data_IF_909089831251
#
_entry.id   IF_909089831251
#
_cell.length_a   1.000
_cell.length_b   1.000
_cell.length_c   1.000
_cell.angle_alpha   90.00
_cell.angle_beta   90.00
_cell.angle_gamma   90.00
#
_symmetry.space_group_name_H-M   'P 1'
#
loop_
_entity.id
_entity.type
_entity.pdbx_description
1 polymer ?
#
# COMPACT_ATOMS: atom_id res chain seq x y z
N UNK A 1 12.05 3.97 -11.02
CA UNK A 1 10.73 5.68 -10.75
C UNK A 1 9.35 4.76 -10.76
N UNK A 2 8.46 5.74 -10.42
CA UNK A 2 6.95 5.60 -10.31
C UNK A 2 5.92 6.50 -10.68
N UNK A 3 4.94 6.33 -11.70
CA UNK A 3 3.80 7.47 -11.85
C UNK A 3 2.78 7.47 -10.89
N UNK A 4 2.83 6.56 -10.72
CA UNK A 4 0.90 6.46 -9.89
C UNK A 4 1.44 5.47 -8.60
N UNK A 5 0.77 6.26 -7.57
CA UNK A 5 0.70 5.58 -6.37
C UNK A 5 -0.68 4.90 -6.02
N UNK A 6 -0.86 3.86 -5.45
CA UNK A 6 -2.49 2.63 -5.82
C UNK A 6 -2.13 2.25 -3.93
N UNK A 7 -3.45 2.50 -3.46
CA UNK A 7 -4.12 1.53 -2.31
C UNK A 7 -3.57 -0.09 -2.21
N UNK A 8 -2.63 -0.11 -1.21
CA UNK A 8 -2.22 -1.42 -0.72
C UNK A 8 -3.05 -2.64 -0.34
N UNK A 9 -3.21 -2.01 0.94
CA UNK A 9 -3.72 -2.45 1.89
C UNK A 9 -4.83 -1.90 3.31
N UNK A 10 -6.43 -2.23 3.41
CA UNK A 10 -6.21 -1.66 4.21
C UNK A 10 -6.53 -2.72 5.67
N UNK A 11 -6.58 -2.43 6.88
CA UNK A 11 -6.44 -3.55 8.02
C UNK A 11 -6.70 -2.40 9.05
N UNK A 12 -7.94 -3.50 10.16
CA UNK A 12 -7.79 -2.96 11.10
C UNK A 12 -7.39 -4.55 12.30
N UNK A 13 -6.62 -3.62 13.22
CA UNK A 13 -5.52 -4.61 13.98
C UNK A 13 -6.03 -4.32 15.55
N UNK A 14 -6.27 -5.43 16.18
CA UNK A 14 -6.54 -5.65 17.45
C UNK A 14 -6.21 -6.07 18.18
N UNK A 15 -4.86 -5.64 19.24
CA UNK A 15 -4.40 -6.85 20.03
C UNK A 15 -5.05 -6.40 21.34
N UNK A 16 -5.46 -8.02 21.55
CA UNK A 16 -6.34 -8.17 22.88
C UNK A 16 -5.43 -8.37 24.06
N UNK A 17 -6.39 -7.98 25.33
CA UNK A 17 -5.19 -8.48 26.45
C UNK A 17 -4.26 -9.56 26.34
N UNK A 18 -2.78 -9.81 27.02
CA UNK A 18 -1.99 -10.84 26.74
C UNK A 18 -1.86 -11.49 25.30
N UNK A 19 -2.30 -10.45 24.39
CA UNK A 19 -1.48 -10.86 22.89
C UNK A 19 -0.42 -10.41 22.91
N UNK A 20 0.77 -11.28 22.90
CA UNK A 20 2.71 -11.62 22.76
C UNK A 20 2.55 -10.51 21.40
N UNK A 21 3.71 -10.22 21.38
CA UNK A 21 4.78 -9.63 20.28
C UNK A 21 4.66 -10.31 18.88
N UNK A 22 3.81 -9.03 17.88
CA UNK A 22 4.10 -9.90 16.55
C UNK A 22 5.87 -9.78 16.44
N UNK A 23 6.27 -11.07 15.39
CA UNK A 23 7.56 -11.24 14.39
C UNK A 23 8.14 -10.10 13.99
N UNK A 24 9.18 -9.41 14.65
CA UNK A 24 9.86 -8.11 13.66
C UNK A 24 10.12 -8.45 11.74
N UNK A 25 9.31 -7.75 11.08
CA UNK A 25 9.61 -8.33 9.73
C UNK A 25 9.47 -6.59 9.00
N UNK A 26 9.57 -6.55 7.75
CA UNK A 26 9.50 -5.53 6.49
C UNK A 26 8.46 -6.04 5.31
N UNK A 27 7.57 -4.94 5.73
CA UNK A 27 6.19 -4.75 5.03
C UNK A 27 6.62 -5.09 3.39
N UNK A 28 7.87 -4.75 2.89
CA UNK A 28 8.20 -4.77 1.51
C UNK A 28 8.57 -5.94 1.21
N UNK A 29 9.05 -7.95 2.09
CA UNK A 29 8.59 -8.95 1.86
C UNK A 29 7.39 -9.06 1.28
N UNK A 30 6.24 -8.73 0.96
CA UNK A 30 4.57 -8.95 0.39
C UNK A 30 4.99 -9.31 -1.09
N UNK A 31 6.16 -8.52 -1.31
CA UNK A 31 7.09 -9.26 -2.78
C UNK A 31 8.43 -9.67 -2.95
N UNK A 32 7.99 -10.73 -1.83
CA UNK A 32 9.47 -11.38 -1.54
C UNK A 32 10.49 -11.07 -1.44
N UNK A 33 11.37 -11.17 -1.74
CA UNK A 33 12.79 -10.93 -1.56
C UNK A 33 13.64 -10.56 -3.11
N UNK A 34 12.89 -10.38 -4.04
CA UNK A 34 13.51 -9.98 -5.46
C UNK A 34 13.54 -8.65 -5.54
N UNK A 35 12.75 -7.37 -5.29
CA UNK A 35 12.48 -6.26 -5.24
C UNK A 35 14.51 -5.76 -4.87
N UNK A 36 14.97 -4.72 -5.82
CA UNK A 36 16.17 -4.43 -5.51
C UNK A 36 15.97 -3.35 -4.17
N UNK A 37 17.16 -3.50 -3.58
CA UNK A 37 17.32 -2.65 -2.50
C UNK A 37 16.82 -1.03 -2.92
N UNK A 38 17.40 -0.58 -3.44
CA UNK A 38 17.32 1.06 -4.02
C UNK A 38 15.70 1.33 -3.82
N UNK A 39 14.72 0.12 -4.51
CA UNK A 39 13.65 0.40 -4.66
C UNK A 39 13.04 0.25 -3.78
N UNK A 40 12.44 1.21 -2.70
CA UNK A 40 11.32 1.37 -1.72
C UNK A 40 9.67 1.18 -2.39
N UNK A 41 9.33 -0.32 -2.36
CA UNK A 41 7.91 -0.59 -2.80
C UNK A 41 6.81 0.42 -2.08
N UNK A 42 7.08 0.64 -1.03
CA UNK A 42 5.69 0.75 -0.33
C UNK A 42 5.86 2.06 0.99
N UNK A 43 4.95 2.30 1.40
CA UNK A 43 4.60 3.50 2.16
C UNK A 43 3.60 3.00 3.12
N UNK A 44 3.57 3.43 4.51
CA UNK A 44 2.64 2.82 5.49
C UNK A 44 2.19 3.84 6.23
N UNK A 45 0.98 3.56 6.88
CA UNK A 45 0.41 4.24 7.92
C UNK A 45 -0.22 3.65 8.90
N UNK A 46 0.09 3.94 10.51
CA UNK A 46 -0.87 3.22 11.38
C UNK A 46 -2.00 4.34 11.83
N UNK A 47 -3.00 4.09 11.84
CA UNK A 47 -3.20 5.19 12.34
C UNK A 47 -3.93 4.45 13.63
N UNK A 48 -3.68 5.46 15.38
CA UNK A 48 -4.28 5.04 16.82
C UNK A 48 -5.74 5.16 16.77
N UNK A 49 -6.02 4.15 16.71
CA UNK A 49 -8.22 4.40 16.65
C UNK A 49 -8.09 4.46 18.68
N UNK A 50 -7.22 3.44 19.51
CA UNK A 50 -7.11 3.87 20.88
C UNK A 50 -6.08 4.47 20.84
N UNK A 51 -5.66 4.47 22.05
CA UNK A 51 -4.27 5.53 22.48
C UNK A 51 -3.17 3.97 22.48
N UNK A 52 -1.82 4.19 21.88
CA UNK A 52 -0.82 3.18 21.63
C UNK A 52 0.04 3.75 22.80
N UNK A 53 0.59 2.78 23.84
CA UNK A 53 1.37 2.88 24.70
C UNK A 53 2.41 1.50 24.85
N UNK A 54 3.13 1.63 25.55
CA UNK A 54 4.05 0.56 25.43
C UNK A 54 3.95 -0.69 25.64
N UNK A 55 3.17 -0.43 27.17
CA UNK A 55 2.26 -1.32 27.46
C UNK A 55 1.26 -2.08 27.41
N UNK A 56 0.24 -1.61 26.17
CA UNK A 56 -0.64 -1.96 25.80
C UNK A 56 -0.55 -2.64 23.93
N UNK A 57 1.37 -2.38 23.63
CA UNK A 57 1.68 -3.17 22.77
C UNK A 57 2.00 -2.16 21.84
N UNK A 58 2.28 -0.85 21.51
CA UNK A 58 2.35 0.39 20.66
C UNK A 58 3.05 -0.29 19.53
N UNK A 59 3.05 -0.05 18.41
CA UNK A 59 3.90 -0.26 16.93
C UNK A 59 5.49 -0.28 17.96
N UNK A 60 6.34 -2.09 17.81
CA UNK A 60 7.71 -1.19 17.75
C UNK A 60 8.03 -0.95 16.41
N UNK A 61 9.24 -0.37 16.73
CA UNK A 61 10.06 0.35 14.87
C UNK A 61 11.49 0.15 15.58
N UNK A 62 12.07 0.01 14.33
CA UNK A 62 13.75 0.00 14.36
C UNK A 62 14.33 1.05 13.74
N UNK A 63 14.07 2.37 14.10
CA UNK A 63 14.85 4.21 13.80
C UNK A 63 15.92 3.61 12.62
N UNK A 64 16.20 3.52 11.55
CA UNK A 64 17.23 3.26 10.38
C UNK A 64 17.08 2.14 9.87
N UNK A 65 16.58 1.28 10.23
CA UNK A 65 16.93 -0.28 9.58
C UNK A 65 16.17 -0.27 8.40
N UNK A 66 15.60 0.90 7.59
CA UNK A 66 15.30 0.88 6.16
C UNK A 66 16.41 0.67 5.04
N UNK A 67 18.02 1.40 5.62
CA UNK A 67 19.76 1.21 5.13
C UNK A 67 19.75 -0.20 5.57
N UNK A 68 19.92 -0.83 5.98
CA UNK A 68 20.43 -2.06 6.90
C UNK A 68 20.53 -2.78 5.59
N UNK A 69 21.74 -3.84 5.84
CA UNK A 69 21.63 -5.66 5.16
C UNK A 69 20.35 -6.37 5.56
N UNK A 70 19.61 -6.52 4.58
CA UNK A 70 18.48 -6.93 5.16
C UNK A 70 18.34 -8.31 5.32
N UNK A 71 19.81 -8.94 5.99
CA UNK A 71 19.95 -10.19 6.75
C UNK A 71 20.33 -9.76 8.44
N UNK A 72 20.44 -8.91 8.66
CA UNK A 72 20.69 -8.05 9.51
C UNK A 72 19.30 -8.01 10.80
N UNK A 73 19.32 -9.24 11.54
CA UNK A 73 18.65 -8.81 12.83
C UNK A 73 18.68 -7.69 14.12
N UNK A 74 17.64 -6.93 14.27
CA UNK A 74 17.71 -5.94 15.51
C UNK A 74 17.57 -6.57 16.61
N UNK A 75 18.70 -6.02 17.28
CA UNK A 75 18.48 -5.75 18.83
C UNK A 75 17.80 -5.37 19.93
N UNK A 76 17.22 -5.88 20.52
CA UNK A 76 16.50 -5.50 21.71
C UNK A 76 16.57 -4.10 22.08
N UNK A 77 17.69 -3.53 22.55
CA UNK A 77 18.00 -2.53 22.66
C UNK A 77 17.74 -0.79 21.40
N UNK A 78 17.32 -1.85 20.22
CA UNK A 78 17.55 -0.93 18.81
C UNK A 78 16.01 -0.57 18.64
N UNK A 79 15.41 -1.47 19.55
CA UNK A 79 13.84 -1.42 19.11
C UNK A 79 12.92 -0.09 19.84
N UNK A 80 12.39 1.11 19.78
CA UNK A 80 11.44 2.06 19.72
C UNK A 80 9.61 1.87 19.89
N UNK A 81 9.34 2.03 20.56
CA UNK A 81 7.78 2.11 20.34
C UNK A 81 7.20 3.40 20.33
N UNK A 82 6.22 3.48 18.71
CA UNK A 82 5.60 4.59 18.61
C UNK A 82 4.49 4.47 19.39
N UNK A 83 4.50 5.00 20.85
CA UNK A 83 3.54 5.68 21.66
C UNK A 83 3.36 7.04 21.38
N UNK A 84 1.68 6.96 20.97
CA UNK A 84 0.89 8.01 20.34
C UNK A 84 -0.76 8.16 21.40
N UNK A 85 -1.20 9.24 20.75
CA UNK A 85 -2.51 9.62 21.16
C UNK A 85 -3.56 8.98 20.04
N UNK A 86 -4.88 8.25 20.62
CA UNK A 86 -6.11 8.28 19.68
C UNK A 86 -6.10 9.38 18.44
N UNK A 87 -6.02 9.25 17.42
CA UNK A 87 -5.96 10.08 16.50
C UNK A 87 -4.42 10.21 15.60
N UNK A 88 -3.24 9.90 16.44
CA UNK A 88 -1.86 10.33 15.81
C UNK A 88 -2.01 8.71 14.97
N UNK A 89 -0.90 9.40 14.05
CA UNK A 89 -0.36 8.34 13.06
C UNK A 89 0.82 8.32 12.51
N UNK A 90 1.67 7.26 12.56
CA UNK A 90 2.68 6.72 12.81
C UNK A 90 3.15 6.66 10.92
N UNK A 91 4.19 7.36 10.57
CA UNK A 91 3.90 7.41 9.34
C UNK A 91 5.59 6.42 8.94
N UNK A 92 5.96 5.27 8.44
CA UNK A 92 6.92 4.48 7.65
C UNK A 92 7.05 3.90 6.24
N UNK A 93 8.32 3.66 5.82
CA UNK A 93 8.32 2.89 4.69
C UNK A 93 8.35 1.14 4.96
N UNK A 94 8.02 0.30 3.82
CA UNK A 94 8.04 -0.42 3.57
C UNK A 94 9.22 -1.65 4.40
N UNK A 95 10.22 -0.70 3.97
CA UNK A 95 11.87 -1.14 4.47
C UNK A 95 11.86 -1.07 5.92
N UNK A 96 11.23 0.02 7.23
CA UNK A 96 11.38 -0.41 8.09
C UNK A 96 11.34 -1.81 8.71
N UNK A 97 12.09 -2.06 9.32
CA UNK A 97 11.80 -3.06 10.84
C UNK A 97 10.47 -2.51 11.59
N UNK A 98 9.98 -3.68 11.70
CA UNK A 98 8.95 -3.37 12.91
C UNK A 98 7.92 -4.44 13.12
N UNK A 99 6.95 -4.05 13.75
CA UNK A 99 6.14 -5.11 14.97
C UNK A 99 4.89 -4.95 15.65
N UNK A 100 3.76 -5.56 16.24
CA UNK A 100 2.82 -4.96 16.88
C UNK A 100 3.92 -5.14 18.29
N UNK A 101 3.56 -4.53 19.35
CA UNK A 101 4.19 -5.08 20.39
C UNK A 101 3.20 -5.89 20.84
N UNK A 102 3.48 -6.48 22.65
CA UNK A 102 2.92 -7.52 23.43
C UNK A 102 1.79 -6.46 24.19
N UNK A 103 0.70 -6.82 24.00
CA UNK A 103 -0.38 -5.81 25.00
C UNK A 103 -0.50 -6.63 26.48
N UNK A 104 0.39 -6.01 27.41
CA UNK A 104 0.51 -6.82 28.69
C UNK A 104 -0.47 -6.08 29.38
N UNK A 105 -1.35 -4.67 28.92
CA UNK A 105 -2.61 -4.03 29.43
C UNK A 105 -3.82 -4.64 29.52
N UNK A 106 -4.86 -4.42 30.46
CA UNK A 106 -6.18 -4.92 30.42
C UNK A 106 -7.51 -4.37 29.63
N UNK A 107 -7.04 -3.70 28.53
CA UNK A 107 -7.74 -3.20 27.41
C UNK A 107 -7.02 -3.72 26.38
N UNK A 108 -7.98 -3.41 24.77
CA UNK A 108 -7.82 -4.02 23.81
C UNK A 108 -7.15 -2.77 23.04
N UNK A 109 -6.01 -2.96 22.21
CA UNK A 109 -5.35 -1.57 21.16
C UNK A 109 -5.56 -1.73 20.21
N UNK A 110 -6.38 -1.06 19.11
CA UNK A 110 -6.88 -1.10 18.09
C UNK A 110 -6.42 0.21 17.08
N UNK A 111 -5.66 -0.28 16.24
CA UNK A 111 -5.24 0.63 14.85
C UNK A 111 -5.44 0.10 13.93
N UNK A 112 -5.43 1.18 12.66
CA UNK A 112 -5.83 1.17 11.60
C UNK A 112 -4.64 1.16 10.53
N UNK A 113 -4.07 0.15 10.15
CA UNK A 113 -3.17 0.00 9.25
C UNK A 113 -3.51 0.34 7.59
N UNK A 114 -3.53 1.56 7.00
CA UNK A 114 -3.35 1.74 5.51
C UNK A 114 -2.28 2.00 4.94
N UNK A 115 -1.86 1.16 3.39
CA UNK A 115 -0.54 1.20 3.30
C UNK A 115 -1.11 1.29 1.79
N UNK A 116 0.79 2.24 1.13
CA UNK A 116 0.50 2.46 -0.47
C UNK A 116 1.34 1.46 -1.03
N UNK A 117 1.33 1.38 -1.90
CA UNK A 117 2.90 1.03 -3.10
C UNK A 117 2.52 1.64 -4.31
N UNK A 118 3.60 1.04 -5.07
CA UNK A 118 4.05 1.66 -6.40
C UNK A 118 2.67 1.33 -7.20
N UNK A 119 2.40 1.48 -8.39
CA UNK A 119 1.30 1.42 -9.30
C UNK A 119 1.45 0.85 -10.14
N UNK A 120 2.67 0.06 -10.22
CA UNK A 120 2.99 -1.10 -11.14
C UNK A 120 3.20 -2.78 -10.21
N UNK A 121 2.93 -2.33 -8.95
CA UNK A 121 3.38 -3.79 -8.12
C UNK A 121 1.66 -3.95 -7.74
N UNK A 122 1.57 -5.59 -7.45
CA UNK A 122 0.30 -5.98 -7.29
C UNK A 122 -0.26 -6.15 -5.37
N UNK A 123 -1.00 -5.15 -5.47
CA UNK A 123 -1.76 -4.58 -4.12
C UNK A 123 -1.39 -5.73 -3.29
N UNK A 124 -1.38 -5.80 -1.93
CA UNK A 124 -1.84 -7.36 -1.15
C UNK A 124 -3.20 -7.48 -0.48
N UNK A 125 -3.99 -6.40 -0.36
CA UNK A 125 -5.48 -6.42 -0.69
C UNK A 125 -6.07 -6.15 -1.80
N UNK A 126 -7.35 -7.57 -2.39
CA UNK A 126 -7.72 -6.93 -3.86
C UNK A 126 -8.74 -6.10 -3.60
N UNK A 127 -8.37 -4.72 -3.71
CA UNK A 127 -9.25 -3.84 -3.67
C UNK A 127 -10.60 -3.67 -4.86
N UNK A 128 -10.29 -4.62 -5.92
CA UNK A 128 -11.56 -4.61 -6.78
C UNK A 128 -12.52 -5.62 -5.92
N UNK A 129 -12.18 -6.54 -5.49
CA UNK A 129 -13.32 -7.72 -4.54
C UNK A 129 -13.26 -6.65 -3.09
N UNK A 130 -12.64 -6.06 -2.68
CA UNK A 130 -13.22 -5.35 -1.40
C UNK A 130 -14.40 -3.71 -1.27
N UNK A 131 -13.74 -3.37 -2.67
CA UNK A 131 -14.24 -2.00 -2.81
C UNK A 131 -15.15 -2.51 -4.61
N UNK A 132 -15.91 -3.55 -4.92
CA UNK A 132 -16.03 -3.25 -6.76
C UNK A 132 -16.86 -2.44 -7.33
N UNK A 133 -16.90 -2.22 -8.62
CA UNK A 133 -17.13 -0.75 -9.15
C UNK A 133 -18.81 -0.19 -8.90
N UNK A 134 -19.31 -1.11 -9.14
CA UNK A 134 -20.72 -0.57 -7.98
C UNK A 134 -20.62 0.00 -6.65
N UNK A 135 -19.96 -0.50 -5.69
CA UNK A 135 -19.26 0.81 -4.61
C UNK A 135 -18.30 1.89 -5.27
N UNK A 136 -16.98 1.39 -5.88
CA UNK A 136 -16.43 2.38 -5.74
C UNK A 136 -16.78 3.57 -6.85
N UNK A 137 -18.08 3.45 -7.79
CA UNK A 137 -18.48 4.60 -8.66
C UNK A 137 -18.94 5.83 -7.53
N UNK A 138 -19.34 5.76 -6.36
CA UNK A 138 -19.94 6.57 -5.62
C UNK A 138 -18.75 7.14 -5.11
N UNK A 139 -17.32 6.90 -5.36
CA UNK A 139 -16.21 7.99 -5.02
C UNK A 139 -15.54 8.71 -5.80
N UNK A 140 -14.97 9.80 -5.41
CA UNK A 140 -14.62 10.75 -6.02
C UNK A 140 -13.20 10.49 -6.85
N UNK A 141 -13.07 10.71 -8.08
CA UNK A 141 -12.37 10.43 -9.52
C UNK A 141 -10.56 10.07 -8.77
N UNK A 142 -10.32 10.50 -7.66
CA UNK A 142 -9.17 10.39 -6.99
C UNK A 142 -8.90 9.38 -6.10
N UNK A 143 -9.78 8.64 -5.39
CA UNK A 143 -10.07 7.49 -4.66
C UNK A 143 -10.47 6.81 -5.49
N UNK A 144 -11.34 6.51 -6.48
CA UNK A 144 -10.84 5.52 -7.49
C UNK A 144 -9.72 5.05 -8.30
N UNK A 145 -9.09 6.17 -8.54
CA UNK A 145 -7.96 5.70 -9.25
C UNK A 145 -6.70 5.70 -8.14
N UNK A 146 -6.89 6.17 -6.80
CA UNK A 146 -6.24 5.21 -5.94
C UNK A 146 -6.71 4.24 -5.39
N UNK A 147 -7.91 3.00 -5.32
CA UNK A 147 -8.47 2.10 -5.29
C UNK A 147 -7.46 1.10 -6.41
N UNK A 148 -7.39 1.53 -7.44
CA UNK A 148 -6.95 0.56 -8.94
C UNK A 148 -7.61 0.91 -9.78
N UNK A 149 -8.58 1.16 -10.08
CA UNK A 149 -9.61 1.94 -10.97
C UNK A 149 -9.01 3.03 -11.63
N UNK A 150 -7.60 3.04 -12.17
CA UNK A 150 -6.92 3.86 -12.84
C UNK A 150 -6.00 2.73 -13.27
N UNK A 151 -5.32 3.60 -14.84
CA UNK A 151 -3.83 2.79 -15.47
C UNK A 151 -3.61 2.88 -14.33
N UNK A 152 -1.80 2.15 -13.89
CA UNK A 152 -0.89 2.35 -13.54
C UNK A 152 0.29 3.01 -14.13
N UNK A 153 0.33 2.48 -15.26
CA UNK A 153 1.66 3.17 -16.46
C UNK A 153 0.50 2.64 -17.92
N UNK A 154 1.67 3.04 -18.52
CA UNK A 154 1.27 2.28 -20.35
C UNK A 154 0.70 1.22 -21.06
N UNK A 155 0.84 0.54 -19.68
CA UNK A 155 -0.29 -1.07 -20.72
C UNK A 155 -0.53 -1.86 -19.44
N UNK A 156 -0.58 -1.22 -17.96
CA UNK A 156 -0.63 -1.86 -16.96
C UNK A 156 -2.15 -1.09 -15.57
N UNK A 157 -2.75 -1.76 -16.08
CA UNK A 157 -4.35 -2.07 -15.47
C UNK A 157 -5.62 -1.75 -16.86
N UNK A 158 -5.35 -2.21 -18.05
CA UNK A 158 -6.46 -2.18 -18.72
C UNK A 158 -7.24 -3.37 -18.51
N UNK A 159 -8.32 -3.00 -18.90
CA UNK A 159 -9.66 -4.13 -18.95
C UNK A 159 -10.14 -4.38 -20.27
N UNK A 160 -10.72 -5.55 -20.87
CA UNK A 160 -11.61 -5.96 -21.48
C UNK A 160 -12.80 -5.93 -21.05
N UNK A 161 -14.05 -5.27 -21.11
CA UNK A 161 -15.40 -5.41 -21.02
C UNK A 161 -15.57 -6.65 -21.56
N UNK A 162 -16.45 -7.49 -20.57
CA UNK A 162 -17.06 -8.81 -20.62
C UNK A 162 -18.73 -8.71 -21.76
N UNK A 163 -17.78 -8.35 -22.59
CA UNK A 163 -18.91 -8.43 -23.98
C UNK A 163 -19.10 -9.21 -24.96
N UNK A 164 -19.98 -10.00 -25.37
CA UNK A 164 -19.58 -10.72 -26.90
C UNK A 164 -18.47 -9.43 -27.53
N UNK A 165 -17.75 -11.16 -28.48
CA UNK A 165 -16.94 -10.72 -29.53
C UNK A 165 -17.12 -9.62 -30.06
N UNK A 166 -16.76 -8.52 -30.58
CA UNK A 166 -16.90 -7.54 -31.72
C UNK A 166 -18.16 -6.59 -30.89
N UNK A 167 -18.83 -6.54 -30.02
CA UNK A 167 -19.37 -6.24 -29.14
C UNK A 167 -18.85 -4.87 -28.29
N UNK A 168 -18.27 -3.98 -28.45
CA UNK A 168 -17.64 -2.72 -27.99
C UNK A 168 -16.10 -2.78 -27.79
N UNK A 169 -15.53 -1.69 -26.91
CA UNK A 169 -14.23 -2.21 -27.37
C UNK A 169 -13.23 -3.14 -26.62
N UNK A 170 -11.87 -3.19 -26.94
CA UNK A 170 -11.11 -4.44 -26.70
C UNK A 170 -10.54 -4.25 -25.55
N UNK A 171 -9.80 -3.16 -25.14
CA UNK A 171 -9.45 -2.68 -24.75
C UNK A 171 -9.88 -1.11 -24.03
N UNK A 172 -10.08 -1.17 -22.99
CA UNK A 172 -10.09 -0.24 -22.42
C UNK A 172 -9.69 0.37 -21.09
N UNK A 173 -9.53 1.45 -20.01
CA UNK A 173 -8.91 2.01 -18.81
C UNK A 173 -10.02 1.46 -17.91
N UNK A 174 -9.97 1.50 -16.50
CA UNK A 174 -10.82 0.73 -15.84
C UNK A 174 -11.98 2.02 -15.24
N UNK A 175 -11.85 3.46 -15.65
CA UNK A 175 -12.33 4.45 -15.04
C UNK A 175 -14.01 5.10 -16.67
N UNK A 176 -13.33 4.02 -17.66
CA UNK A 176 -14.63 3.13 -18.24
C UNK A 176 -15.86 2.82 -17.68
N UNK A 177 -15.40 2.11 -16.82
CA UNK A 177 -16.65 1.48 -15.95
C UNK A 177 -17.76 2.12 -15.60
N UNK A 178 -17.14 3.71 -15.36
CA UNK A 178 -18.06 5.05 -14.64
C UNK A 178 -18.33 6.03 -15.56
N UNK A 179 -17.58 6.49 -16.30
CA UNK A 179 -17.58 7.27 -17.30
C UNK A 179 -18.54 7.24 -18.89
N UNK A 180 -18.31 5.41 -18.91
CA UNK A 180 -18.62 4.94 -20.46
C UNK A 180 -17.83 5.75 -21.56
N UNK A 181 -16.55 6.23 -21.25
CA UNK A 181 -15.70 6.99 -21.90
C UNK A 181 -14.25 6.63 -22.27
N UNK A 182 -14.06 5.96 -23.61
CA UNK A 182 -12.64 5.70 -24.18
C UNK A 182 -11.78 7.29 -24.58
N UNK A 183 -11.50 7.86 -23.09
CA UNK A 183 -10.49 8.77 -23.78
C UNK A 183 -9.53 8.12 -24.63
N UNK A 184 -9.12 9.25 -25.33
CA UNK A 184 -7.87 8.82 -25.73
C UNK A 184 -6.85 8.32 -25.29
N UNK A 185 -6.31 7.15 -25.00
CA UNK A 185 -5.84 6.65 -23.71
C UNK A 185 -4.17 6.87 -24.22
N UNK A 186 -3.45 6.96 -23.18
CA UNK A 186 -2.23 6.71 -23.73
C UNK A 186 -0.90 7.98 -24.44
N UNK A 187 -1.37 8.47 -25.74
CA UNK A 187 -0.39 8.94 -26.17
C UNK A 187 -0.14 10.06 -25.10
N UNK A 188 -0.19 11.12 -24.39
CA UNK A 188 0.62 11.43 -22.95
C UNK A 188 1.56 10.65 -22.31
N UNK A 189 0.80 10.10 -21.93
CA UNK A 189 1.19 8.99 -20.63
C UNK A 189 2.57 7.84 -21.97
N UNK A 190 2.37 7.04 -22.72
CA UNK A 190 3.11 6.92 -23.46
C UNK A 190 4.10 7.53 -24.21
N UNK A 191 3.65 9.02 -24.52
CA UNK A 191 5.36 10.33 -24.66
C UNK A 191 6.08 10.28 -23.94
N UNK A 192 5.02 10.42 -22.58
CA UNK A 192 6.23 10.81 -21.10
C UNK A 192 7.25 9.53 -20.97
N UNK A 193 6.29 8.21 -20.91
CA UNK A 193 7.10 7.12 -20.54
C UNK A 193 8.71 6.81 -21.91
N UNK A 194 7.66 7.09 -23.08
CA UNK A 194 8.82 6.68 -23.99
C UNK A 194 10.14 8.04 -24.25
N UNK A 195 9.51 8.91 -24.16
CA UNK A 195 10.48 10.28 -23.40
C UNK A 195 11.85 9.83 -22.37
N UNK A 196 11.24 9.38 -21.19
CA UNK A 196 11.74 9.20 -20.15
C UNK A 196 13.07 7.99 -20.55
N UNK A 197 12.24 6.97 -20.80
CA UNK A 197 12.73 5.45 -21.59
C UNK A 197 14.28 5.96 -22.64
N UNK A 198 13.90 6.92 -23.84
CA UNK A 198 14.92 7.17 -24.69
C UNK A 198 16.02 8.37 -24.00
N UNK A 199 15.55 9.33 -22.54
CA UNK A 199 17.08 9.78 -22.00
C UNK A 199 17.53 8.42 -20.94
N UNK A 200 17.59 7.64 -20.85
CA UNK A 200 17.86 6.60 -20.00
C UNK A 200 17.43 6.79 -18.24
N UNK A 201 16.54 7.49 -18.35
CA UNK A 201 16.01 7.84 -16.81
C UNK A 201 14.89 7.13 -16.10
N UNK A 202 14.79 5.75 -16.53
CA UNK A 202 13.98 4.74 -16.29
C UNK A 202 14.79 3.77 -15.13
#
# INVERSE_FOLDING_TARGET
FCETIQLHLTQLIRLRPGQGAQVLHRDRLAWGGYLPADIEPQFNTIWAVTDFTQDNGATQVVPGSHRWDPKRTAQPEEIAYAEMAAGSVLIYSGSVIHSGGENAASADRIGLNITYTLGWLRQEENQYLSCPPEIARQFDPELQALLGYAMGSYALGYFTPPLPPGQGPEVVPPEFLFNGKVASWGEEMYQNTSARAAEGKL
#
